data_IF_092350419364
#
_entry.id   IF_092350419364
#
_cell.length_a   1.000
_cell.length_b   1.000
_cell.length_c   1.000
_cell.angle_alpha   90.00
_cell.angle_beta   90.00
_cell.angle_gamma   90.00
#
_symmetry.space_group_name_H-M   'P 1'
#
loop_
_entity.id
_entity.type
_entity.pdbx_description
1 polymer ?
#
# COMPACT_ATOMS: atom_id res chain seq x y z
N UNK A 1 13.26 10.24 -2.63
CA UNK A 1 14.36 11.22 -3.33
C UNK A 1 14.64 12.54 -3.35
N UNK A 2 15.07 13.13 -2.35
CA UNK A 2 15.27 14.67 -2.58
C UNK A 2 16.28 14.95 -2.65
N UNK A 3 16.02 16.08 -3.45
CA UNK A 3 17.14 16.88 -4.24
C UNK A 3 18.41 16.77 -3.36
N UNK A 4 18.32 17.21 -1.52
CA UNK A 4 19.39 17.43 -0.99
C UNK A 4 19.45 15.86 -0.31
N UNK A 5 18.90 14.95 -0.46
CA UNK A 5 19.33 13.38 0.00
C UNK A 5 20.27 12.66 -1.17
N UNK A 6 20.89 13.83 -2.26
CA UNK A 6 21.57 12.97 -3.34
C UNK A 6 21.14 11.87 -4.38
N UNK A 7 20.20 11.63 -3.87
CA UNK A 7 19.49 10.33 -4.59
C UNK A 7 18.79 10.54 -5.60
N UNK A 8 18.29 12.06 -5.90
CA UNK A 8 18.39 12.80 -7.44
C UNK A 8 18.08 14.15 -7.13
N UNK A 9 19.95 14.86 -7.33
CA UNK A 9 20.49 16.30 -7.44
C UNK A 9 19.45 17.10 -8.07
N UNK A 10 18.67 16.53 -9.30
CA UNK A 10 17.49 17.64 -10.14
C UNK A 10 16.66 17.53 -9.83
N UNK A 11 16.09 17.24 -8.55
CA UNK A 11 14.70 17.30 -8.13
C UNK A 11 14.19 18.61 -7.53
N UNK A 12 12.68 18.92 -8.31
CA UNK A 12 12.56 20.00 -8.29
C UNK A 12 10.71 19.77 -8.57
N UNK A 13 10.16 20.00 -7.77
CA UNK A 13 8.76 20.38 -7.38
C UNK A 13 7.92 21.19 -7.76
N UNK A 14 7.22 21.91 -8.56
CA UNK A 14 6.10 22.60 -8.66
C UNK A 14 4.76 22.14 -8.88
N UNK A 15 4.49 20.51 -8.80
CA UNK A 15 2.80 19.83 -8.35
C UNK A 15 2.34 20.60 -7.16
N UNK A 16 0.96 20.21 -7.58
CA UNK A 16 0.17 20.88 -6.61
C UNK A 16 -1.38 19.50 -6.52
N UNK A 17 -2.18 19.64 -5.12
CA UNK A 17 -3.49 18.66 -5.23
C UNK A 17 -2.75 17.26 -5.26
N UNK A 18 -3.73 16.84 -6.14
CA UNK A 18 -3.53 15.50 -6.27
C UNK A 18 -2.59 15.04 -7.12
N UNK A 19 -2.36 15.69 -8.06
CA UNK A 19 -0.74 15.63 -8.51
C UNK A 19 0.81 15.09 -7.82
N UNK A 20 0.36 16.13 -6.38
CA UNK A 20 1.54 15.80 -5.85
C UNK A 20 1.54 14.97 -4.98
N UNK A 21 0.00 14.76 -4.56
CA UNK A 21 -0.32 13.64 -3.58
C UNK A 21 0.65 12.32 -4.31
N UNK A 22 -0.03 12.12 -5.71
CA UNK A 22 0.42 11.01 -5.95
C UNK A 22 1.98 10.90 -6.67
N UNK A 23 2.82 12.37 -6.51
CA UNK A 23 4.25 11.65 -6.24
C UNK A 23 4.85 11.22 -4.54
N UNK A 24 4.39 12.33 -3.73
CA UNK A 24 4.29 11.97 -2.54
C UNK A 24 4.31 10.17 -2.49
N UNK A 25 2.97 9.15 -2.69
CA UNK A 25 2.47 8.44 -2.52
C UNK A 25 3.74 7.36 -3.07
N UNK A 26 4.36 7.37 -4.08
CA UNK A 26 5.41 7.07 -4.83
C UNK A 26 6.69 7.06 -3.82
N UNK A 27 7.20 7.97 -3.53
CA UNK A 27 8.54 8.37 -2.54
C UNK A 27 7.89 7.70 -1.37
N UNK A 28 7.27 7.56 -1.23
CA UNK A 28 7.18 6.94 0.52
C UNK A 28 6.82 5.22 0.05
N UNK A 29 6.53 5.03 -0.89
CA UNK A 29 6.78 3.67 -1.19
C UNK A 29 8.02 2.80 -1.53
N UNK A 30 8.87 3.98 -2.14
CA UNK A 30 10.24 3.69 -1.98
C UNK A 30 11.11 4.12 -1.21
N UNK A 31 10.63 4.69 -0.14
CA UNK A 31 11.62 5.27 0.82
C UNK A 31 11.46 3.80 2.25
N UNK A 32 9.98 3.45 2.01
CA UNK A 32 9.81 2.97 2.95
C UNK A 32 9.66 1.39 2.97
N UNK A 33 10.48 0.67 1.98
CA UNK A 33 9.77 -0.31 0.66
C UNK A 33 10.85 -1.40 2.26
N UNK A 34 10.16 -2.44 2.38
CA UNK A 34 9.83 -3.46 3.19
C UNK A 34 9.99 -3.28 4.54
N UNK A 35 9.57 -1.85 4.75
CA UNK A 35 8.71 -1.70 6.50
C UNK A 35 7.70 -2.03 6.84
N UNK A 36 6.87 -2.17 5.79
CA UNK A 36 5.36 -3.00 5.98
C UNK A 36 4.43 -1.62 5.85
N UNK A 37 4.50 -0.44 5.22
CA UNK A 37 3.63 0.52 4.90
C UNK A 37 2.98 0.88 3.76
N UNK A 38 3.01 0.20 2.55
CA UNK A 38 2.25 -0.40 1.56
C UNK A 38 0.97 -0.24 1.67
N UNK A 39 0.40 -1.66 2.20
CA UNK A 39 -0.78 -1.90 2.85
C UNK A 39 -1.44 -0.86 3.47
N UNK A 40 -0.83 -0.06 4.25
CA UNK A 40 -1.78 0.66 5.36
C UNK A 40 -2.11 2.27 4.55
N UNK A 41 -0.71 2.30 4.19
CA UNK A 41 -1.44 3.62 2.88
C UNK A 41 -1.97 3.50 2.03
N UNK A 42 -2.45 2.35 1.22
CA UNK A 42 -3.24 2.26 0.15
C UNK A 42 -4.44 2.45 0.85
N UNK A 43 -4.34 1.53 1.80
CA UNK A 43 -5.59 1.34 3.17
C UNK A 43 -6.70 2.66 3.23
N UNK A 44 -5.69 3.60 3.70
CA UNK A 44 -5.80 4.97 4.25
C UNK A 44 -6.33 6.04 3.24
N UNK A 45 -6.06 5.59 1.63
CA UNK A 45 -6.13 6.66 0.62
C UNK A 45 -7.34 5.86 -0.29
N UNK A 46 -8.45 4.96 -0.04
CA UNK A 46 -8.57 4.17 -0.51
C UNK A 46 -7.92 4.04 -2.55
N UNK A 47 -6.79 3.52 -2.40
CA UNK A 47 -6.21 2.93 -3.37
C UNK A 47 -5.99 1.04 -3.62
N UNK A 48 -6.31 1.54 -5.01
CA UNK A 48 -6.66 0.02 -5.16
C UNK A 48 -4.51 -0.65 -5.16
N UNK A 49 -4.95 -2.33 -4.93
CA UNK A 49 -3.61 -2.59 -5.03
C UNK A 49 -3.76 -3.45 -6.40
N UNK A 50 -2.64 -3.14 -6.97
CA UNK A 50 -2.16 -3.93 -8.35
C UNK A 50 -0.79 -4.81 -8.67
N UNK A 51 -1.39 -6.42 -8.06
CA UNK A 51 0.24 -7.11 -8.06
C UNK A 51 -0.03 -7.56 -9.53
N UNK A 52 1.37 -6.88 -10.16
CA UNK A 52 1.35 -7.33 -11.30
C UNK A 52 2.62 -8.21 -11.31
N UNK A 53 2.35 -9.00 -13.16
CA UNK A 53 3.12 -10.25 -13.53
C UNK A 53 4.24 -9.78 -14.14
N UNK A 54 4.84 -11.13 -14.83
CA UNK A 54 6.22 -10.84 -15.77
C UNK A 54 5.70 -10.42 -16.71
N UNK A 55 4.60 -10.39 -17.79
CA UNK A 55 3.91 -9.96 -18.78
C UNK A 55 4.09 -8.50 -18.68
N UNK A 56 4.03 -7.75 -17.37
CA UNK A 56 4.16 -6.30 -17.47
C UNK A 56 5.37 -5.99 -16.71
N UNK A 57 6.30 -6.85 -16.99
CA UNK A 57 7.70 -6.60 -16.65
C UNK A 57 7.96 -6.28 -14.52
N UNK A 58 7.27 -7.56 -14.28
CA UNK A 58 7.25 -7.59 -12.72
C UNK A 58 7.92 -9.07 -12.35
N UNK A 59 8.63 -9.22 -11.17
CA UNK A 59 9.29 -10.74 -10.96
C UNK A 59 8.69 -11.68 -10.02
N UNK A 60 6.87 -11.32 -9.90
CA UNK A 60 6.09 -12.42 -9.54
C UNK A 60 5.77 -13.13 -9.86
N UNK A 61 5.21 -14.24 -9.41
CA UNK A 61 4.80 -15.32 -10.21
C UNK A 61 3.70 -15.09 -10.11
N UNK A 62 2.55 -15.91 -11.80
CA UNK A 62 1.34 -15.42 -12.33
C UNK A 62 -0.01 -15.73 -11.01
N UNK A 63 0.23 -16.89 -10.25
CA UNK A 63 -1.04 -17.15 -9.23
C UNK A 63 -0.41 -16.19 -8.19
N UNK A 64 0.27 -15.24 -8.19
CA UNK A 64 -0.17 -14.18 -7.30
C UNK A 64 -0.28 -12.86 -7.57
N UNK A 65 -0.62 -12.49 -8.13
CA UNK A 65 -0.89 -11.75 -9.45
C UNK A 65 -2.67 -11.44 -8.93
N UNK A 66 -2.80 -9.93 -9.44
CA UNK A 66 -4.76 -9.79 -9.19
C UNK A 66 -4.80 -8.16 -8.75
N UNK A 67 -5.80 -7.94 -8.57
CA UNK A 67 -6.58 -7.13 -8.34
C UNK A 67 -7.05 -7.06 -6.90
N UNK A 68 -7.04 -6.16 -6.49
CA UNK A 68 -8.07 -6.02 -4.69
C UNK A 68 -7.90 -4.33 -4.59
N UNK A 69 -9.26 -4.10 -4.57
CA UNK A 69 -9.90 -2.87 -4.07
C UNK A 69 -10.18 -2.63 -2.90
N UNK A 70 -10.46 -1.31 -2.54
CA UNK A 70 -10.72 -0.99 -1.25
C UNK A 70 -11.89 -1.47 -0.16
N UNK A 71 -12.14 -1.90 -1.13
CA UNK A 71 -14.06 -2.81 -0.91
C UNK A 71 -13.48 -4.41 -0.52
N UNK A 72 -12.45 -4.60 -1.34
CA UNK A 72 -12.54 -6.31 -0.93
C UNK A 72 -12.22 -6.71 0.22
N UNK A 73 -12.08 -7.97 0.68
CA UNK A 73 -11.40 -8.59 1.46
C UNK A 73 -11.22 -7.85 3.21
N UNK A 74 -12.63 -8.27 3.90
CA UNK A 74 -13.03 -7.25 4.78
C UNK A 74 -12.65 -5.76 4.65
N UNK A 75 -12.89 -4.91 4.42
CA UNK A 75 -12.26 -4.04 3.61
C UNK A 75 -10.77 -3.72 4.13
N UNK A 76 -10.28 -4.42 4.00
CA UNK A 76 -9.07 -4.70 4.02
C UNK A 76 -8.67 -4.71 5.35
N UNK A 77 -9.34 -5.05 6.73
CA UNK A 77 -9.64 -5.18 8.19
C UNK A 77 -8.93 -6.62 8.37
N UNK A 78 -8.08 -6.55 9.58
CA UNK A 78 -7.56 -8.07 9.69
C UNK A 78 -9.15 -8.61 11.00
N UNK A 79 -9.18 -9.68 11.13
CA UNK A 79 -10.12 -10.41 11.62
C UNK A 79 -10.09 -10.78 12.94
N UNK A 80 -10.82 -10.54 14.25
CA UNK A 80 -10.30 -10.72 15.66
C UNK A 80 -9.75 -12.17 15.48
N UNK A 81 -8.97 -12.56 16.18
CA UNK A 81 -8.27 -13.76 16.58
C UNK A 81 -9.54 -14.46 17.35
N UNK A 82 -9.67 -15.82 16.78
CA UNK A 82 -10.16 -16.62 17.10
C UNK A 82 -10.73 -16.95 18.85
N UNK A 83 -9.19 -16.94 19.16
CA UNK A 83 -9.13 -17.18 20.79
C UNK A 83 -9.83 -15.52 21.37
N UNK A 84 -9.65 -14.89 21.01
CA UNK A 84 -10.15 -13.75 21.93
C UNK A 84 -11.77 -13.47 21.80
N UNK A 85 -12.86 -14.17 20.72
CA UNK A 85 -13.80 -14.14 20.74
C UNK A 85 -14.57 -15.84 21.63
N UNK A 86 -13.76 -16.56 21.26
CA UNK A 86 -14.16 -17.77 22.52
C UNK A 86 -13.97 -17.32 23.51
N UNK A 87 -13.15 -16.72 23.68
CA UNK A 87 -12.69 -16.32 25.76
C UNK A 87 -13.57 -15.11 26.27
N UNK A 88 -13.88 -14.02 25.04
CA UNK A 88 -14.32 -12.86 25.74
C UNK A 88 -16.11 -12.59 25.13
N UNK A 89 -16.74 -12.88 26.41
CA UNK A 89 -18.25 -13.04 25.85
C UNK A 89 -18.80 -11.55 25.18
N UNK A 90 -18.05 -11.05 25.35
CA UNK A 90 -18.15 -9.06 24.88
C UNK A 90 -17.78 -8.92 23.77
N UNK A 91 -17.31 -9.83 22.88
CA UNK A 91 -16.74 -9.27 21.13
C UNK A 91 -18.34 -10.34 20.55
N UNK A 92 -18.79 -9.65 19.94
CA UNK A 92 -20.07 -10.01 19.35
C UNK A 92 -19.59 -10.43 17.93
N UNK A 93 -19.86 -11.32 17.24
CA UNK A 93 -19.29 -11.54 16.09
C UNK A 93 -20.68 -11.56 14.27
#
# INVERSE_FOLDING_TARGET
LTRDSGRDPNYSCTKTGAALLEEIKIYRGIELWGEGFDWFDKKRWGDTLVKRNWANGDTFHNDLTGVITPEDKNKWTWVVPRLESDYNTEIAY
#
